data_IF_145334386183
#
_entry.id   IF_145334386183
#
_cell.length_a   1.000
_cell.length_b   1.000
_cell.length_c   1.000
_cell.angle_alpha   90.00
_cell.angle_beta   90.00
_cell.angle_gamma   90.00
#
_symmetry.space_group_name_H-M   'P 1'
#
loop_
_entity.id
_entity.type
_entity.pdbx_description
1 polymer ?
#
# COMPACT_ATOMS: atom_id res chain seq x y z
N UNK A 1 -33.52 33.35 -3.53
CA UNK A 1 -32.69 31.81 -3.12
C UNK A 1 -31.59 32.19 -4.10
N UNK A 2 -30.22 32.75 -3.28
CA UNK A 2 -29.18 33.02 -3.86
C UNK A 2 -28.80 31.83 -4.37
N UNK A 3 -28.39 31.05 -5.22
CA UNK A 3 -27.59 30.18 -5.98
C UNK A 3 -26.27 30.45 -5.43
N UNK A 4 -25.49 29.43 -4.68
CA UNK A 4 -23.94 29.60 -4.39
C UNK A 4 -23.19 29.40 -5.83
N UNK A 5 -22.83 30.45 -6.67
CA UNK A 5 -21.94 29.98 -7.73
C UNK A 5 -20.36 30.35 -7.72
N UNK A 6 -20.02 30.41 -6.64
CA UNK A 6 -18.60 30.58 -6.21
C UNK A 6 -17.84 29.50 -5.55
N UNK A 7 -18.56 28.23 -5.85
CA UNK A 7 -17.34 26.66 -5.04
C UNK A 7 -16.77 26.22 -6.30
N UNK A 8 -15.46 26.69 -6.30
CA UNK A 8 -14.37 26.05 -7.49
C UNK A 8 -14.72 24.18 -6.66
N UNK A 9 -14.37 23.46 -7.99
CA UNK A 9 -14.92 22.08 -7.94
C UNK A 9 -13.88 21.95 -7.08
N UNK A 10 -14.10 20.49 -6.39
CA UNK A 10 -12.83 19.64 -5.46
C UNK A 10 -12.23 19.21 -5.88
N UNK A 11 -10.82 19.34 -6.07
CA UNK A 11 -10.16 18.36 -7.02
C UNK A 11 -9.96 17.18 -6.14
N UNK A 12 -9.13 15.96 -7.36
CA UNK A 12 -9.58 14.61 -6.96
C UNK A 12 -8.21 14.40 -5.88
N UNK A 13 -7.24 15.04 -5.36
CA UNK A 13 -6.69 14.86 -4.42
C UNK A 13 -7.46 15.21 -2.90
N UNK A 14 -8.07 16.44 -3.19
CA UNK A 14 -9.15 16.59 -1.94
C UNK A 14 -10.32 15.67 -1.39
N UNK A 15 -10.75 15.17 -2.92
CA UNK A 15 -11.85 13.93 -2.60
C UNK A 15 -10.98 12.70 -2.22
N UNK A 16 -10.25 12.53 -2.67
CA UNK A 16 -9.46 11.12 -2.68
C UNK A 16 -8.87 11.01 -0.67
N UNK A 17 -8.25 12.05 -0.53
CA UNK A 17 -8.45 12.77 0.99
C UNK A 17 -9.05 12.14 1.70
N UNK A 18 -10.16 13.13 1.53
CA UNK A 18 -11.38 12.76 2.09
C UNK A 18 -11.91 11.17 2.12
N UNK A 19 -12.09 10.71 0.99
CA UNK A 19 -12.00 9.33 1.28
C UNK A 19 -11.30 8.24 2.00
N UNK A 20 -9.98 8.87 1.95
CA UNK A 20 -8.65 7.75 2.98
C UNK A 20 -9.27 7.88 4.37
N UNK A 21 -9.65 9.82 4.58
CA UNK A 21 -9.97 9.64 6.27
C UNK A 21 -11.44 9.15 6.28
N UNK A 22 -12.18 8.63 5.61
CA UNK A 22 -13.18 8.02 6.14
C UNK A 22 -13.60 6.83 6.41
N UNK A 23 -12.85 6.40 5.59
CA UNK A 23 -12.21 4.73 5.40
C UNK A 23 -11.12 4.63 6.69
N UNK A 24 -10.21 5.07 6.49
CA UNK A 24 -9.51 5.36 7.56
C UNK A 24 -9.99 5.24 9.33
N UNK A 25 -11.37 6.37 9.29
CA UNK A 25 -12.19 6.55 10.26
C UNK A 25 -13.24 5.02 10.74
N UNK A 26 -14.18 4.48 9.74
CA UNK A 26 -14.98 3.35 9.78
C UNK A 26 -14.22 2.38 9.90
N UNK A 27 -12.65 1.84 9.02
CA UNK A 27 -12.16 0.68 9.59
C UNK A 27 -11.22 0.77 10.63
N UNK A 28 -11.37 1.74 11.71
CA UNK A 28 -10.66 1.96 12.84
C UNK A 28 -11.19 0.64 13.77
N UNK A 29 -10.22 0.10 14.64
CA UNK A 29 -10.57 -1.12 15.18
C UNK A 29 -10.59 -2.34 14.65
N UNK A 30 -10.33 -2.11 13.11
CA UNK A 30 -10.78 -3.61 12.32
C UNK A 30 -9.57 -4.17 11.58
N UNK A 31 -9.26 -5.49 12.07
CA UNK A 31 -7.71 -5.76 11.75
C UNK A 31 -8.42 -7.01 10.48
N UNK A 32 -7.25 -7.03 9.65
CA UNK A 32 -7.56 -8.09 8.73
C UNK A 32 -7.39 -9.50 9.07
N UNK A 33 -8.40 -10.59 8.44
CA UNK A 33 -8.46 -11.86 9.07
C UNK A 33 -7.20 -12.84 9.39
N UNK A 34 -7.32 -12.91 10.65
CA UNK A 34 -6.32 -13.49 11.41
C UNK A 34 -4.57 -13.25 11.40
N UNK A 35 -5.04 -11.66 11.21
CA UNK A 35 -3.52 -10.88 11.77
C UNK A 35 -3.71 -9.58 12.39
N UNK A 36 -2.60 -9.18 12.97
CA UNK A 36 -3.21 -7.67 13.75
C UNK A 36 -2.83 -6.33 12.83
N UNK A 37 -2.34 -6.90 11.02
CA UNK A 37 -2.56 -5.86 10.12
C UNK A 37 -4.01 -5.05 10.53
N UNK A 38 -4.14 -3.47 10.64
CA UNK A 38 -5.31 -2.61 10.70
C UNK A 38 -5.60 -2.82 9.53
N UNK A 39 -7.31 -2.83 8.83
CA UNK A 39 -7.96 -3.34 7.66
C UNK A 39 -7.80 -2.26 6.82
N UNK A 40 -7.52 -1.19 7.08
CA UNK A 40 -7.20 0.09 6.03
C UNK A 40 -6.22 0.33 5.12
N UNK A 41 -5.25 -0.81 5.49
CA UNK A 41 -3.78 -1.30 4.49
C UNK A 41 -4.88 -2.14 3.07
N UNK A 42 -5.54 -2.20 3.48
CA UNK A 42 -6.43 -3.04 1.92
C UNK A 42 -6.89 -1.75 1.09
N UNK A 43 -8.48 -1.28 1.69
CA UNK A 43 -8.93 0.02 1.02
C UNK A 43 -7.43 0.54 0.05
N UNK A 44 -6.42 1.25 0.58
CA UNK A 44 -5.64 1.74 0.17
C UNK A 44 -4.75 1.09 -0.65
N UNK A 45 -4.26 -0.34 -0.54
CA UNK A 45 -3.61 -1.36 -1.37
C UNK A 45 -4.19 -1.60 -2.61
N UNK A 46 -5.64 -1.59 -2.95
CA UNK A 46 -6.72 -1.60 -3.66
C UNK A 46 -6.62 -0.50 -4.83
N UNK A 47 -6.75 0.87 -3.55
CA UNK A 47 -6.67 2.23 -4.75
C UNK A 47 -5.00 2.18 -5.13
N UNK A 48 -4.18 1.81 -4.68
CA UNK A 48 -2.72 2.17 -5.38
C UNK A 48 -2.63 1.17 -6.21
N UNK A 49 -3.23 0.16 -6.61
CA UNK A 49 -3.20 -1.37 -7.69
C UNK A 49 -3.87 -0.15 -8.89
N UNK A 50 -4.81 0.26 -8.47
CA UNK A 50 -5.77 1.30 -9.97
C UNK A 50 -4.54 2.19 -10.09
N UNK A 51 -4.38 3.24 -9.56
CA UNK A 51 -3.39 4.37 -10.04
C UNK A 51 -2.24 4.05 -10.24
N UNK A 52 -1.49 2.32 -9.90
CA UNK A 52 -0.16 2.18 -10.82
C UNK A 52 -0.91 1.39 -12.21
N UNK A 53 -2.12 1.25 -12.42
CA UNK A 53 -2.11 1.11 -13.74
C UNK A 53 -3.32 2.49 -14.86
N UNK A 54 -2.92 3.37 -14.04
CA UNK A 54 -3.18 4.52 -14.71
C UNK A 54 -4.90 4.88 -14.13
N UNK A 55 -5.53 3.97 -13.76
CA UNK A 55 -7.22 4.80 -13.12
C UNK A 55 -7.22 5.64 -12.52
N UNK A 56 -7.67 6.58 -12.54
CA UNK A 56 -7.95 7.82 -11.52
C UNK A 56 -9.15 8.23 -11.13
N UNK A 57 -9.32 9.41 -10.38
CA UNK A 57 -10.98 9.55 -10.24
C UNK A 57 -12.02 8.94 -9.27
N UNK A 58 -12.93 8.58 -9.99
CA UNK A 58 -14.00 8.06 -8.93
C UNK A 58 -14.17 6.34 -8.63
N UNK A 59 -13.81 5.84 -9.82
CA UNK A 59 -12.80 4.46 -9.27
C UNK A 59 -11.68 4.29 -8.52
N UNK A 60 -10.81 5.21 -7.92
CA UNK A 60 -10.18 5.55 -6.97
C UNK A 60 -10.48 5.73 -5.64
N UNK A 61 -11.47 6.48 -6.20
CA UNK A 61 -12.64 6.57 -4.53
C UNK A 61 -13.00 5.99 -3.95
N UNK A 62 -13.86 4.98 -4.77
CA UNK A 62 -14.47 3.97 -4.54
C UNK A 62 -13.77 3.14 -4.32
N UNK A 63 -12.34 2.90 -4.35
CA UNK A 63 -11.90 1.89 -3.96
C UNK A 63 -11.02 1.78 -2.42
N UNK A 64 -10.93 2.81 -2.06
CA UNK A 64 -10.96 3.27 -0.71
C UNK A 64 -12.42 3.23 0.15
N UNK A 65 -13.55 3.26 -0.29
CA UNK A 65 -14.87 3.53 0.33
C UNK A 65 -15.32 1.85 -0.40
N UNK A 66 -14.80 0.85 -0.61
CA UNK A 66 -16.08 -0.27 -1.50
C UNK A 66 -16.31 -0.88 -0.43
N UNK A 67 -15.57 -1.42 0.82
CA UNK A 67 -16.09 -1.89 2.09
C UNK A 67 -16.50 -1.60 3.57
N UNK A 68 -16.59 -0.26 3.08
CA UNK A 68 -17.00 1.16 4.53
C UNK A 68 -18.16 0.82 4.23
N UNK A 69 -19.05 0.67 3.06
CA UNK A 69 -20.61 0.38 3.16
C UNK A 69 -20.60 -1.00 3.46
N UNK A 70 -19.79 -2.01 3.31
CA UNK A 70 -20.27 -3.59 3.75
C UNK A 70 -20.33 -3.87 4.66
N UNK A 71 -19.05 -3.34 5.33
CA UNK A 71 -18.86 -3.85 7.28
C UNK A 71 -19.17 -2.50 8.09
N UNK A 72 -19.51 -1.61 7.71
CA UNK A 72 -19.47 -0.38 8.49
C UNK A 72 -20.74 0.38 8.35
N UNK A 73 -21.40 1.41 9.68
CA UNK A 73 -22.63 1.98 9.82
C UNK A 73 -22.10 3.10 8.66
N UNK A 74 -21.98 3.41 7.06
CA UNK A 74 -22.31 4.36 6.31
C UNK A 74 -22.79 3.62 5.26
N UNK A 75 -24.57 4.93 4.76
CA UNK A 75 -25.19 4.38 3.77
C UNK A 75 -24.62 4.85 2.56
N UNK A 76 -25.34 3.92 1.30
CA UNK A 76 -24.88 4.69 -0.03
C UNK A 76 -25.32 5.92 0.21
N UNK A 77 -26.08 6.28 0.54
CA UNK A 77 -26.63 7.74 0.38
C UNK A 77 -25.52 8.39 0.69
N UNK A 78 -25.03 8.48 1.79
CA UNK A 78 -23.77 9.21 2.00
C UNK A 78 -22.94 9.42 1.54
N UNK A 79 -22.80 8.21 0.61
CA UNK A 79 -21.40 8.53 -0.37
C UNK A 79 -22.29 9.13 -1.77
N UNK A 80 -23.65 9.48 -1.69
CA UNK A 80 -24.24 10.27 -3.22
C UNK A 80 -23.66 11.85 -2.65
N UNK A 81 -23.49 12.32 -1.35
CA UNK A 81 -23.15 13.72 -0.70
C UNK A 81 -21.96 14.10 -1.29
N UNK A 82 -21.63 15.06 -1.19
CA UNK A 82 -20.28 15.66 -1.61
C UNK A 82 -19.54 15.55 0.04
N UNK A 83 -18.20 14.98 -0.24
CA UNK A 83 -17.06 15.11 -1.27
C UNK A 83 -17.51 14.05 -2.95
N UNK A 84 -17.80 13.31 -2.35
CA UNK A 84 -18.01 12.01 -3.11
C UNK A 84 -19.10 11.71 -4.51
N UNK A 85 -20.13 12.05 -4.22
CA UNK A 85 -20.86 12.36 -5.80
C UNK A 85 -21.88 10.83 -6.15
N UNK A 86 -22.37 11.08 -6.91
CA UNK A 86 -23.32 9.82 -7.29
C UNK A 86 -22.84 8.28 -7.94
N UNK A 87 -21.46 8.64 -8.69
CA UNK A 87 -20.38 7.75 -9.34
C UNK A 87 -19.90 6.83 -8.37
N UNK A 88 -19.35 7.45 -7.50
CA UNK A 88 -18.70 6.57 -6.01
C UNK A 88 -19.92 6.44 -5.53
N UNK A 89 -20.97 6.53 -5.31
CA UNK A 89 -21.51 5.78 -4.60
C UNK A 89 -22.09 4.93 -5.61
N UNK A 90 -22.22 4.74 -6.76
CA UNK A 90 -22.93 3.91 -7.72
C UNK A 90 -21.64 2.68 -7.65
N UNK A 91 -20.55 2.83 -8.28
CA UNK A 91 -19.40 2.01 -7.88
C UNK A 91 -19.16 0.82 -6.52
N UNK A 92 -19.33 1.65 -5.95
CA UNK A 92 -19.38 1.09 -4.49
C UNK A 92 -20.41 0.19 -4.03
N UNK A 93 -21.87 0.82 -4.30
CA UNK A 93 -23.11 -0.34 -4.49
C UNK A 93 -23.05 -1.22 -5.27
N UNK A 94 -22.38 -1.12 -6.61
CA UNK A 94 -22.05 -2.34 -7.25
C UNK A 94 -21.14 -3.64 -7.09
N UNK A 95 -20.84 -2.86 -5.95
CA UNK A 95 -19.48 -4.37 -5.50
C UNK A 95 -19.74 -4.30 -4.16
N UNK A 96 -20.77 -3.50 -3.63
CA UNK A 96 -21.44 -4.09 -2.04
C UNK A 96 -21.74 -5.55 -2.33
N UNK A 97 -21.28 -6.23 -1.25
CA UNK A 97 -22.28 -8.11 -0.90
C UNK A 97 -23.16 -7.50 -0.23
N UNK A 98 -24.60 -7.79 -0.66
CA UNK A 98 -25.33 -8.27 0.03
C UNK A 98 -25.68 -9.25 1.27
N UNK A 99 -25.34 -9.03 2.30
CA UNK A 99 -25.18 -10.48 3.15
C UNK A 99 -25.72 -10.92 3.95
N UNK A 100 -27.01 -10.35 3.78
CA UNK A 100 -28.58 -10.56 4.64
C UNK A 100 -29.68 -10.30 3.64
N UNK A 101 -30.42 -10.96 3.62
CA UNK A 101 -32.45 -10.56 3.12
C UNK A 101 -32.56 -9.78 3.70
N UNK A 102 -33.99 -9.47 3.10
CA UNK A 102 -35.18 -8.50 4.13
C UNK A 102 -35.30 -8.80 5.35
N UNK A 103 -35.38 -10.63 5.58
CA UNK A 103 -35.72 -10.67 7.09
C UNK A 103 -34.55 -10.70 7.59
N UNK A 104 -33.29 -10.46 7.58
CA UNK A 104 -32.12 -10.09 8.39
C UNK A 104 -31.21 -11.61 8.23
N UNK A 105 -31.86 -12.55 7.39
CA UNK A 105 -31.42 -14.32 7.69
C UNK A 105 -30.01 -13.58 6.56
N UNK A 106 -28.83 -14.69 7.06
CA UNK A 106 -27.53 -14.67 6.24
C UNK A 106 -27.54 -15.91 5.23
N UNK A 107 -27.55 -15.05 3.88
CA UNK A 107 -27.64 -15.90 2.73
C UNK A 107 -26.32 -16.23 1.94
N UNK A 108 -26.80 -18.06 1.53
CA UNK A 108 -25.70 -18.36 1.28
C UNK A 108 -24.46 -17.80 0.58
N UNK A 109 -23.19 -18.38 0.56
CA UNK A 109 -22.02 -17.82 0.50
C UNK A 109 -21.83 -17.65 -1.32
N UNK A 110 -22.31 -19.06 -1.99
CA UNK A 110 -22.57 -19.27 -3.29
C UNK A 110 -23.37 -18.11 -3.50
N UNK A 111 -24.26 -18.18 -3.76
CA UNK A 111 -25.71 -17.21 -3.94
C UNK A 111 -25.32 -15.83 -3.82
N UNK A 112 -24.58 -15.07 -2.84
CA UNK A 112 -24.07 -13.55 -2.76
C UNK A 112 -23.43 -13.88 -3.81
N UNK A 113 -22.44 -14.18 -4.23
CA UNK A 113 -21.23 -14.09 -4.91
C UNK A 113 -21.65 -14.51 -6.36
N UNK A 114 -22.33 -15.42 -6.74
CA UNK A 114 -23.06 -15.09 -8.32
C UNK A 114 -23.76 -13.65 -8.69
N UNK A 115 -24.63 -13.02 -7.70
CA UNK A 115 -25.17 -12.32 -7.81
C UNK A 115 -23.68 -11.07 -7.80
N UNK A 116 -23.02 -11.14 -7.03
CA UNK A 116 -22.50 -10.55 -7.22
C UNK A 116 -21.43 -9.92 -8.44
N UNK A 117 -20.70 -11.06 -8.92
CA UNK A 117 -20.45 -11.20 -10.46
C UNK A 117 -21.56 -10.95 -11.63
N UNK A 118 -22.73 -11.11 -11.10
CA UNK A 118 -23.73 -10.90 -12.54
C UNK A 118 -23.91 -9.18 -12.36
N UNK A 119 -23.78 -8.50 -11.10
CA UNK A 119 -24.24 -7.03 -10.53
C UNK A 119 -22.81 -6.71 -11.53
N UNK A 120 -21.27 -6.76 -11.16
CA UNK A 120 -20.36 -6.35 -12.09
C UNK A 120 -20.24 -6.75 -13.50
N UNK A 121 -20.70 -7.89 -13.99
CA UNK A 121 -20.52 -8.47 -15.88
C UNK A 121 -21.81 -7.44 -16.22
N UNK A 122 -22.69 -7.09 -15.63
CA UNK A 122 -23.70 -5.80 -15.98
C UNK A 122 -23.40 -4.71 -16.19
N UNK A 123 -22.31 -4.37 -15.83
CA UNK A 123 -21.60 -2.81 -15.46
C UNK A 123 -21.16 -2.68 -16.27
N UNK A 124 -20.10 -3.61 -17.02
CA UNK A 124 -19.07 -3.73 -17.53
C UNK A 124 -18.08 -2.33 -17.87
N UNK A 125 -18.05 -1.62 -16.88
CA UNK A 125 -17.14 -0.98 -16.97
C UNK A 125 -16.11 -0.80 -15.15
N UNK A 126 -15.63 0.15 -15.28
CA UNK A 126 -15.33 0.87 -13.74
C UNK A 126 -14.90 -0.36 -12.82
N UNK A 127 -16.54 -1.01 -12.43
CA UNK A 127 -17.02 -1.46 -11.14
C UNK A 127 -16.14 -3.18 -11.51
N UNK A 128 -15.82 -3.22 -12.79
CA UNK A 128 -15.09 -4.46 -12.88
C UNK A 128 -13.61 -4.48 -12.98
N UNK A 129 -13.53 -3.41 -12.65
CA UNK A 129 -11.67 -2.72 -12.71
C UNK A 129 -11.46 -2.69 -11.40
N UNK A 130 -12.41 -1.77 -10.32
CA UNK A 130 -12.45 -2.02 -9.02
C UNK A 130 -12.66 -3.67 -8.50
N UNK A 131 -13.25 -4.38 -8.57
CA UNK A 131 -13.29 -5.80 -8.33
C UNK A 131 -12.43 -6.70 -8.86
N UNK A 132 -11.55 -6.11 -9.96
CA UNK A 132 -10.14 -6.52 -10.19
C UNK A 132 -9.56 -6.61 -9.19
N UNK A 133 -9.38 -5.67 -8.79
CA UNK A 133 -8.44 -4.74 -7.51
C UNK A 133 -8.47 -5.27 -6.52
N UNK A 134 -9.25 -5.17 -6.06
CA UNK A 134 -10.05 -5.93 -4.58
C UNK A 134 -9.49 -7.19 -4.57
N UNK A 135 -9.91 -8.17 -5.86
CA UNK A 135 -9.73 -10.01 -5.70
C UNK A 135 -8.22 -9.90 -5.78
N UNK A 136 -7.11 -8.89 -6.42
CA UNK A 136 -5.78 -9.05 -6.92
C UNK A 136 -5.00 -9.13 -5.14
N UNK A 137 -5.49 -8.06 -4.97
CA UNK A 137 -5.16 -7.64 -3.39
C UNK A 137 -5.20 -8.83 -2.39
N UNK A 138 -6.60 -9.45 -2.14
CA UNK A 138 -6.73 -10.55 -1.65
C UNK A 138 -6.58 -11.72 -2.09
N UNK A 139 -5.75 -11.78 -3.62
CA UNK A 139 -5.12 -12.67 -3.75
C UNK A 139 -3.61 -12.97 -3.39
N UNK A 140 -2.74 -11.52 -3.47
CA UNK A 140 -1.29 -11.77 -2.93
C UNK A 140 -1.41 -11.73 -1.12
N UNK A 141 -2.80 -10.86 -0.63
CA UNK A 141 -2.17 -11.11 0.90
C UNK A 141 -2.62 -12.85 0.85
N UNK A 142 -3.47 -13.61 0.57
CA UNK A 142 -3.87 -15.29 0.47
C UNK A 142 -2.16 -15.63 0.34
N UNK A 143 -1.48 -15.26 -0.95
CA UNK A 143 -0.11 -16.17 -1.00
C UNK A 143 1.25 -15.98 -0.03
N UNK A 144 1.27 -14.14 0.40
CA UNK A 144 1.94 -13.85 1.77
C UNK A 144 1.62 -14.77 2.52
N UNK A 145 0.73 -15.02 2.95
CA UNK A 145 0.13 -16.00 4.72
C UNK A 145 0.18 -16.94 4.33
N UNK A 146 -0.02 -18.41 2.80
CA UNK A 146 0.19 -19.01 2.54
C UNK A 146 1.64 -19.20 2.77
N UNK A 147 2.76 -18.76 1.87
CA UNK A 147 3.72 -18.63 2.34
C UNK A 147 4.58 -18.76 4.15
N UNK A 148 4.00 -17.99 4.60
CA UNK A 148 3.96 -18.00 5.93
C UNK A 148 3.33 -19.22 7.06
N UNK A 149 2.43 -19.19 6.95
CA UNK A 149 1.47 -19.95 8.03
C UNK A 149 1.42 -21.76 7.30
N UNK A 150 1.45 -21.61 6.04
CA UNK A 150 1.28 -22.85 5.27
C UNK A 150 0.34 -23.09 5.12
N UNK A 151 0.07 -24.65 4.80
CA UNK A 151 -1.46 -25.25 4.37
C UNK A 151 -2.88 -25.31 5.78
N UNK A 152 -2.48 -24.59 6.52
CA UNK A 152 -3.53 -24.64 7.40
C UNK A 152 -3.88 -23.24 7.64
N UNK A 153 -3.58 -21.95 7.01
CA UNK A 153 -4.12 -20.73 6.37
C UNK A 153 -5.29 -21.18 5.90
N UNK A 154 -5.97 -22.57 5.17
CA UNK A 154 -7.17 -22.53 4.74
C UNK A 154 -8.06 -22.72 5.94
N UNK A 155 -7.79 -23.37 7.29
CA UNK A 155 -8.75 -23.18 8.06
C UNK A 155 -9.04 -21.74 8.65
N UNK A 156 -8.98 -20.75 8.10
CA UNK A 156 -9.50 -19.60 8.41
C UNK A 156 -10.81 -19.30 7.79
N UNK A 157 -11.00 -20.37 6.18
CA UNK A 157 -12.04 -20.24 5.50
C UNK A 157 -13.29 -20.89 5.62
N UNK A 158 -14.11 -20.53 5.56
CA UNK A 158 -14.84 -21.67 5.77
C UNK A 158 -15.92 -22.44 4.74
N UNK A 159 -15.67 -21.60 3.35
CA UNK A 159 -16.17 -22.40 2.31
C UNK A 159 -14.93 -23.33 2.04
N UNK A 160 -13.34 -23.54 2.49
CA UNK A 160 -12.41 -23.78 1.85
C UNK A 160 -11.63 -23.38 0.79
N UNK A 161 -10.93 -23.93 0.14
CA UNK A 161 -9.71 -23.91 -0.86
C UNK A 161 -10.45 -23.58 -2.03
N UNK A 162 -11.17 -24.64 -2.53
CA UNK A 162 -11.70 -24.97 -3.96
C UNK A 162 -12.82 -23.71 -4.54
N UNK A 163 -13.50 -23.29 -3.43
CA UNK A 163 -14.16 -22.27 -3.75
C UNK A 163 -13.86 -20.83 -3.53
N UNK A 164 -12.63 -20.22 -2.63
CA UNK A 164 -11.77 -19.13 -3.34
C UNK A 164 -11.61 -19.28 -4.38
N UNK A 165 -10.64 -20.39 -4.50
CA UNK A 165 -10.09 -20.40 -6.24
C UNK A 165 -10.83 -20.24 -7.24
N UNK A 166 -12.22 -20.57 -6.99
CA UNK A 166 -13.35 -20.60 -8.00
C UNK A 166 -14.08 -19.54 -8.14
N UNK A 167 -13.58 -18.18 -6.56
CA UNK A 167 -14.16 -16.64 -6.68
C UNK A 167 -13.27 -15.53 -7.54
N UNK A 168 -11.56 -16.25 -7.18
CA UNK A 168 -11.02 -15.31 -8.21
C UNK A 168 -10.72 -15.63 -9.86
N UNK A 169 -10.65 -16.77 -9.84
CA UNK A 169 -10.87 -17.28 -11.41
C UNK A 169 -12.30 -16.59 -12.17
N UNK A 170 -13.55 -16.61 -10.99
CA UNK A 170 -14.74 -16.15 -12.10
C UNK A 170 -14.11 -14.35 -12.08
N UNK A 171 -13.80 -13.85 -11.09
CA UNK A 171 -13.57 -12.45 -11.65
C UNK A 171 -12.40 -12.33 -12.71
N UNK A 172 -11.47 -13.04 -13.30
CA UNK A 172 -10.26 -12.70 -13.90
C UNK A 172 -11.35 -13.35 -15.38
N UNK A 173 -11.97 -13.97 -15.33
CA UNK A 173 -12.93 -14.33 -16.38
C UNK A 173 -13.88 -13.13 -16.48
N UNK A 174 -15.14 -12.17 -16.18
CA UNK A 174 -15.61 -10.93 -15.78
C UNK A 174 -14.60 -9.89 -16.58
N UNK A 175 -12.97 -9.77 -15.79
CA UNK A 175 -12.22 -9.05 -16.67
C UNK A 175 -11.63 -8.88 -17.66
N UNK A 176 -11.79 -10.14 -18.45
CA UNK A 176 -11.35 -10.88 -19.61
C UNK A 176 -12.60 -10.48 -20.83
N UNK A 177 -13.37 -10.90 -19.68
CA UNK A 177 -15.17 -10.70 -20.93
C UNK A 177 -15.02 -8.94 -21.47
N UNK A 178 -14.66 -7.97 -19.98
CA UNK A 178 -14.63 -6.38 -20.12
C UNK A 178 -13.34 -5.90 -21.09
N UNK A 179 -12.53 -7.17 -22.29
CA UNK A 179 -11.43 -6.38 -23.08
C UNK A 179 -10.47 -6.11 -22.18
N UNK A 180 -10.22 -6.52 -21.02
CA UNK A 180 -8.65 -6.63 -20.13
C UNK A 180 -8.20 -8.18 -19.77
N UNK A 181 -7.70 -8.31 -21.14
CA UNK A 181 -6.90 -9.62 -20.74
C UNK A 181 -5.67 -9.49 -20.13
N UNK A 182 -4.73 -7.95 -20.26
CA UNK A 182 -3.75 -8.08 -18.83
C UNK A 182 -3.85 -8.24 -17.69
N UNK A 183 -4.99 -7.52 -17.02
CA UNK A 183 -5.63 -7.48 -15.95
C UNK A 183 -6.16 -8.74 -15.42
N UNK A 184 -7.13 -9.18 -16.46
CA UNK A 184 -7.12 -10.85 -15.72
C UNK A 184 -5.85 -11.47 -15.95
N UNK A 185 -4.96 -11.82 -16.36
CA UNK A 185 -4.03 -12.72 -16.89
C UNK A 185 -3.09 -12.09 -15.33
N UNK A 186 -2.70 -11.09 -15.20
CA UNK A 186 -2.09 -10.57 -13.41
C UNK A 186 -2.63 -11.09 -12.44
N UNK A 187 -3.83 -11.41 -12.75
CA UNK A 187 -5.02 -11.90 -11.36
C UNK A 187 -4.65 -13.74 -11.50
N UNK A 188 -4.94 -14.10 -12.64
CA UNK A 188 -4.57 -15.59 -12.57
C UNK A 188 -2.85 -15.98 -12.51
N UNK A 189 -2.18 -15.38 -12.75
CA UNK A 189 -0.80 -15.29 -12.05
C UNK A 189 -1.00 -15.91 -10.48
N UNK A 190 -1.25 -14.38 -9.90
CA UNK A 190 -1.37 -14.42 -8.56
C UNK A 190 -2.54 -15.83 -7.75
N UNK A 191 -3.10 -16.57 -8.37
CA UNK A 191 -3.98 -17.49 -8.47
C UNK A 191 -3.33 -18.46 -8.59
N UNK A 192 -2.58 -18.92 -9.56
CA UNK A 192 -1.56 -19.95 -10.12
C UNK A 192 -0.77 -20.42 -9.22
N UNK A 193 -0.05 -18.97 -8.79
CA UNK A 193 0.81 -19.20 -7.76
C UNK A 193 0.35 -19.46 -6.46
N UNK A 194 -0.97 -19.31 -5.75
CA UNK A 194 -1.58 -19.30 -4.62
C UNK A 194 -1.92 -21.16 -4.88
N UNK A 195 -2.46 -21.64 -5.96
CA UNK A 195 -2.60 -23.08 -6.20
C UNK A 195 -1.16 -23.64 -6.03
N UNK A 196 -0.18 -23.41 -6.81
CA UNK A 196 1.26 -23.98 -6.24
C UNK A 196 1.85 -24.07 -4.93
N UNK A 197 1.88 -22.97 -4.78
CA UNK A 197 2.38 -22.96 -2.78
C UNK A 197 1.41 -24.09 -2.33
N UNK A 198 -0.22 -24.26 -2.58
CA UNK A 198 -0.72 -25.63 -1.97
C UNK A 198 -0.73 -26.68 -2.22
N UNK A 199 0.09 -27.01 -3.21
CA UNK A 199 0.21 -28.22 -3.87
C UNK A 199 1.58 -28.92 -2.91
N UNK A 200 1.51 -29.22 -1.40
CA UNK A 200 3.13 -30.08 -1.37
C UNK A 200 4.39 -29.19 -1.65
N UNK A 201 4.47 -28.63 0.09
CA UNK A 201 5.76 -27.89 0.40
C UNK A 201 5.87 -28.52 2.26
N UNK A 202 6.70 -29.30 2.57
CA UNK A 202 6.89 -29.72 3.45
C UNK A 202 6.62 -28.26 4.76
N UNK A 203 6.19 -28.88 6.01
CA UNK A 203 5.71 -27.89 7.07
C UNK A 203 6.87 -26.71 7.20
N UNK A 204 6.50 -25.87 6.98
CA UNK A 204 7.17 -24.07 7.47
C UNK A 204 7.07 -24.46 8.33
N UNK A 205 8.76 -24.00 9.66
CA UNK A 205 8.37 -23.62 10.75
C UNK A 205 6.79 -22.60 11.07
N UNK A 206 6.62 -22.99 11.98
CA UNK A 206 5.46 -22.06 12.38
C UNK A 206 5.91 -20.68 12.80
N UNK A 207 5.09 -19.94 11.84
CA UNK A 207 5.56 -17.89 12.80
C UNK A 207 5.01 -18.46 13.99
N UNK A 208 6.38 -18.15 15.02
CA UNK A 208 6.25 -17.48 16.28
C UNK A 208 5.22 -16.90 16.53
N UNK A 209 3.92 -17.01 17.03
CA UNK A 209 3.24 -16.10 17.10
C UNK A 209 4.24 -14.73 17.66
N UNK A 210 3.77 -13.21 17.02
CA UNK A 210 4.29 -12.27 17.76
C UNK A 210 4.58 -12.36 19.21
N UNK A 211 6.08 -12.38 19.90
CA UNK A 211 6.25 -12.78 20.95
C UNK A 211 4.92 -11.73 22.22
N UNK A 212 4.59 -12.29 22.85
CA UNK A 212 3.73 -11.84 23.77
C UNK A 212 4.01 -10.61 24.14
N UNK A 213 3.80 -9.33 23.63
CA UNK A 213 4.07 -8.06 24.03
C UNK A 213 2.29 -7.70 23.71
N UNK A 214 2.15 -7.15 24.70
CA UNK A 214 0.89 -6.72 25.12
C UNK A 214 0.87 -5.79 23.94
N UNK A 215 -0.75 -6.86 22.76
CA UNK A 215 -1.05 -5.98 21.78
C UNK A 215 -1.29 -4.83 22.19
N UNK A 216 -0.69 -3.70 21.88
CA UNK A 216 -0.72 -2.05 22.21
C UNK A 216 -1.87 -1.50 21.48
N UNK A 217 -3.24 -1.80 23.12
CA UNK A 217 -3.95 -1.08 23.43
C UNK A 217 -4.68 0.17 22.79
N UNK A 218 -5.43 0.20 21.28
CA UNK A 218 -4.98 1.16 20.42
C UNK A 218 -3.99 1.27 19.42
N UNK A 219 -3.30 0.52 19.05
CA UNK A 219 -2.73 0.55 17.98
C UNK A 219 -3.52 1.06 17.03
N UNK A 220 -4.66 0.44 16.59
CA UNK A 220 -5.21 0.50 15.29
C UNK A 220 -5.86 1.63 15.26
N UNK A 221 -6.10 2.18 16.23
CA UNK A 221 -6.84 3.83 16.68
C UNK A 221 -5.37 4.72 16.10
N UNK A 222 -4.34 4.74 16.68
CA UNK A 222 -3.11 5.74 16.43
C UNK A 222 -2.49 5.45 15.06
N UNK A 223 -3.21 4.14 14.47
CA UNK A 223 -2.53 3.94 12.90
C UNK A 223 -3.56 4.89 12.36
N UNK A 224 -5.18 4.49 12.65
CA UNK A 224 -5.83 5.22 12.12
C UNK A 224 -5.90 6.98 11.96
N UNK A 225 -5.68 7.25 12.92
CA UNK A 225 -5.23 8.74 13.91
C UNK A 225 -4.17 9.31 12.72
N UNK A 226 -2.98 8.30 12.85
CA UNK A 226 -1.74 8.65 12.19
C UNK A 226 -1.94 8.87 10.58
N UNK A 227 -2.69 8.04 9.68
CA UNK A 227 -2.61 8.36 8.47
C UNK A 227 -3.93 9.06 7.99
N UNK A 228 -4.81 9.51 9.16
CA UNK A 228 -5.05 10.74 8.76
C UNK A 228 -5.13 11.85 8.96
N UNK A 229 -4.01 12.01 9.71
CA UNK A 229 -3.04 13.16 9.97
C UNK A 229 -1.88 13.66 8.68
N UNK A 230 -1.03 12.25 8.32
CA UNK A 230 -0.26 11.89 7.31
C UNK A 230 -1.45 12.04 6.19
N UNK A 231 -2.44 11.99 5.58
CA UNK A 231 -3.50 12.18 4.36
C UNK A 231 -3.32 13.83 4.30
N UNK A 232 -4.10 14.14 5.54
CA UNK A 232 -4.34 15.63 5.51
C UNK A 232 -3.03 16.48 5.43
N UNK A 233 -1.69 16.30 5.84
CA UNK A 233 -0.77 16.81 5.64
C UNK A 233 -0.11 16.92 4.27
N UNK A 234 -0.31 15.51 3.58
CA UNK A 234 -0.32 15.20 2.15
C UNK A 234 -0.77 15.61 1.33
N UNK A 235 -1.95 16.29 1.88
CA UNK A 235 -2.97 16.77 0.66
C UNK A 235 -2.44 17.42 -0.55
N UNK A 236 -3.11 16.96 -1.48
CA UNK A 236 -2.25 17.46 -3.03
C UNK A 236 -1.07 17.51 -3.39
N UNK A 237 -0.15 17.17 -2.70
CA UNK A 237 1.25 16.02 -2.88
C UNK A 237 0.89 15.01 -3.79
N UNK A 238 2.05 15.25 -4.92
CA UNK A 238 2.49 13.94 -5.90
C UNK A 238 3.46 13.42 -5.80
N UNK A 239 3.44 12.07 -5.87
CA UNK A 239 4.75 11.06 -6.52
C UNK A 239 5.75 11.82 -7.18
N UNK A 240 6.58 11.91 -7.39
CA UNK A 240 7.55 12.86 -7.99
C UNK A 240 7.71 12.02 -9.15
N UNK A 241 7.08 13.05 -10.83
CA UNK A 241 7.14 12.44 -11.93
C UNK A 241 5.61 11.81 -12.42
N UNK A 242 5.16 11.38 -11.12
CA UNK A 242 3.52 11.06 -11.43
C UNK A 242 2.17 11.85 -10.79
N UNK A 243 0.86 11.69 -11.31
CA UNK A 243 -0.17 11.76 -10.98
C UNK A 243 -0.89 10.97 -9.94
N UNK A 244 0.27 10.19 -9.05
CA UNK A 244 -0.16 9.46 -7.75
C UNK A 244 -0.02 10.18 -6.53
N UNK A 245 -1.43 10.47 -5.55
CA UNK A 245 -1.14 10.79 -4.65
C UNK A 245 0.25 10.64 -3.24
N UNK A 246 0.83 11.58 -2.71
CA UNK A 246 2.57 11.22 -2.15
C UNK A 246 2.08 10.26 -0.69
N UNK A 247 0.81 10.65 -0.32
CA UNK A 247 0.15 9.72 0.94
C UNK A 247 0.46 7.95 0.61
N UNK A 248 0.28 7.76 -0.82
CA UNK A 248 0.85 6.23 -0.95
C UNK A 248 1.75 5.70 -0.45
N UNK A 249 3.53 6.52 -0.39
CA UNK A 249 4.14 5.59 -0.21
C UNK A 249 4.68 5.87 1.11
N UNK A 250 4.22 6.76 2.47
CA UNK A 250 3.96 6.32 3.84
C UNK A 250 3.06 5.46 3.98
N UNK A 251 2.03 5.27 3.26
CA UNK A 251 1.39 3.98 3.78
C UNK A 251 2.04 2.34 3.19
N UNK A 252 2.89 2.77 1.99
CA UNK A 252 3.41 1.06 1.56
C UNK A 252 4.98 1.29 2.64
N UNK A 253 5.69 2.33 3.28
CA UNK A 253 6.52 1.95 4.15
C UNK A 253 5.69 1.50 5.23
N UNK A 254 4.63 1.74 5.85
CA UNK A 254 4.17 1.39 6.81
C UNK A 254 3.66 -0.01 6.73
N UNK A 255 3.21 -0.46 5.64
CA UNK A 255 2.94 -2.03 5.30
C UNK A 255 4.09 -2.86 4.73
N UNK A 256 5.31 -2.15 4.60
CA UNK A 256 5.98 -3.05 4.68
C UNK A 256 6.73 -3.61 5.73
N UNK A 257 6.67 -3.01 6.96
CA UNK A 257 6.97 -2.70 8.05
C UNK A 257 6.55 -4.08 8.71
N UNK A 258 4.61 -3.57 8.91
CA UNK A 258 3.67 -4.33 9.30
C UNK A 258 3.77 -6.32 8.77
N UNK A 259 3.97 -6.25 7.27
CA UNK A 259 4.51 -7.32 6.69
C UNK A 259 5.87 -8.39 7.48
N UNK A 260 6.66 -7.52 8.07
CA UNK A 260 8.25 -7.80 8.34
C UNK A 260 8.10 -7.91 9.79
N UNK A 261 6.71 -7.73 10.76
CA UNK A 261 6.50 -8.24 12.09
C UNK A 261 6.33 -6.71 12.87
N UNK A 262 7.47 -6.06 12.52
CA UNK A 262 6.80 -4.48 12.76
C UNK A 262 5.64 -4.17 13.47
N UNK A 263 5.72 -3.64 14.43
CA UNK A 263 4.37 -3.06 15.27
C UNK A 263 4.33 -1.69 15.80
N UNK A 264 3.47 -0.85 16.19
CA UNK A 264 3.62 0.42 17.82
C UNK A 264 4.09 1.15 17.07
N UNK A 265 4.92 1.64 17.67
CA UNK A 265 5.76 3.11 17.26
C UNK A 265 5.85 3.27 16.20
N UNK A 266 6.98 2.29 15.39
CA UNK A 266 7.68 2.19 13.82
C UNK A 266 7.05 2.96 13.06
N UNK A 267 5.57 1.41 13.27
CA UNK A 267 4.78 2.00 11.91
C UNK A 267 4.45 3.19 12.31
N UNK A 268 3.52 3.31 13.04
CA UNK A 268 3.17 5.44 13.57
C UNK A 268 4.07 5.91 12.68
N UNK A 269 5.58 5.77 13.32
CA UNK A 269 6.84 6.90 12.81
C UNK A 269 6.81 6.67 10.82
N UNK A 270 6.51 5.88 10.22
CA UNK A 270 6.33 5.21 8.65
C UNK A 270 5.27 6.20 8.39
N UNK A 271 4.03 5.82 8.74
CA UNK A 271 2.90 7.09 8.14
C UNK A 271 3.46 8.75 8.43
N UNK A 272 4.37 8.75 9.33
CA UNK A 272 4.93 10.58 9.42
C UNK A 272 6.03 10.45 9.12
N UNK A 273 7.13 9.69 8.59
CA UNK A 273 8.20 9.88 8.40
C UNK A 273 8.66 11.21 7.53
N UNK A 274 8.03 11.74 6.65
CA UNK A 274 8.04 12.48 5.44
C UNK A 274 7.14 14.26 5.84
N UNK A 275 6.31 13.43 6.92
CA UNK A 275 5.54 15.17 6.92
C UNK A 275 6.34 15.87 7.24
N UNK A 276 7.34 15.85 8.28
CA UNK A 276 8.35 17.19 8.70
C UNK A 276 9.06 17.63 7.79
N UNK A 277 9.37 16.42 6.62
CA UNK A 277 10.48 17.07 5.52
C UNK A 277 9.27 17.73 4.61
N UNK A 278 8.36 17.15 4.14
CA UNK A 278 7.22 17.35 3.17
C UNK A 278 6.24 18.31 3.22
N UNK A 279 5.66 18.63 4.38
CA UNK A 279 4.53 19.05 4.81
C UNK A 279 5.21 20.66 5.61
N UNK A 280 3.75 21.26 6.16
CA UNK A 280 4.10 22.14 7.27
C UNK A 280 4.01 21.97 8.85
N UNK A 281 4.01 20.51 8.87
CA UNK A 281 4.25 19.57 9.99
C UNK A 281 5.73 19.95 10.98
N UNK A 282 5.39 20.47 12.23
CA UNK A 282 6.81 20.16 13.40
C UNK A 282 7.19 18.92 13.98
N UNK A 283 8.35 18.56 14.66
CA UNK A 283 7.86 17.68 14.99
C UNK A 283 7.31 17.48 16.33
N UNK A 284 7.15 18.93 17.12
CA UNK A 284 6.10 18.90 18.14
C UNK A 284 5.15 19.13 17.79
N UNK A 285 4.38 19.21 16.20
CA UNK A 285 2.77 18.48 16.49
C UNK A 285 2.72 17.00 16.68
N UNK A 286 3.50 16.48 15.78
CA UNK A 286 4.03 15.04 15.83
C UNK A 286 4.24 14.48 17.62
N UNK A 287 5.00 15.52 18.25
CA UNK A 287 5.10 14.37 19.85
C UNK A 287 3.92 14.52 20.51
N UNK A 288 3.16 16.09 20.13
CA UNK A 288 1.81 16.16 20.70
C UNK A 288 0.70 15.42 20.65
N UNK A 289 0.48 14.78 19.31
CA UNK A 289 -0.76 13.89 18.71
C UNK A 289 0.07 12.06 19.26
N UNK A 290 1.55 12.20 19.09
CA UNK A 290 1.54 10.78 18.49
C UNK A 290 2.69 9.70 19.63
N UNK A 291 3.22 11.06 20.86
CA UNK A 291 3.86 10.79 22.04
C UNK A 291 5.35 11.22 21.57
N UNK A 292 6.42 10.70 22.13
CA UNK A 292 7.41 11.46 22.21
C UNK A 292 8.65 9.97 21.48
N UNK A 293 7.89 8.85 21.90
CA UNK A 293 8.70 8.15 20.74
C UNK A 293 8.75 7.86 19.27
N UNK A 294 7.15 8.12 19.10
CA UNK A 294 7.04 8.32 17.36
C UNK A 294 7.96 9.19 17.12
N UNK A 295 8.00 10.75 17.91
CA UNK A 295 8.59 12.14 17.48
C UNK A 295 9.98 11.73 17.29
N UNK A 296 10.83 10.98 18.27
CA UNK A 296 12.27 10.77 18.26
C UNK A 296 12.36 9.80 16.70
N UNK A 297 11.52 8.73 16.52
CA UNK A 297 11.41 8.23 15.21
C UNK A 297 12.06 8.68 14.11
N UNK A 298 10.63 9.56 13.72
CA UNK A 298 10.29 10.42 13.06
C UNK A 298 11.61 11.60 12.62
N UNK A 299 11.97 12.32 13.72
CA UNK A 299 13.31 13.34 13.67
C UNK A 299 14.38 12.18 13.28
N UNK A 300 14.90 10.87 13.94
CA UNK A 300 15.88 10.38 13.33
C UNK A 300 16.02 10.17 12.19
N UNK A 301 14.75 10.09 11.42
CA UNK A 301 14.92 9.60 9.97
C UNK A 301 14.94 10.60 9.03
N UNK A 302 14.51 12.28 9.14
CA UNK A 302 14.58 13.53 8.53
C UNK A 302 15.38 13.68 7.70
N UNK A 303 15.69 14.18 7.24
CA UNK A 303 16.95 14.96 6.49
C UNK A 303 16.83 16.49 6.25
N UNK A 304 18.07 16.61 6.99
CA UNK A 304 18.10 18.35 6.90
C UNK A 304 18.39 18.59 5.37
N UNK A 305 17.33 19.42 4.62
CA UNK A 305 17.89 19.59 3.03
C UNK A 305 18.34 21.04 3.08
N UNK A 306 18.56 21.97 4.25
CA UNK A 306 18.80 23.36 4.33
C UNK A 306 20.13 23.17 5.16
N UNK A 307 20.88 24.07 5.39
CA UNK A 307 21.74 24.69 6.23
C UNK A 307 21.42 26.17 6.66
N UNK A 308 21.60 26.24 7.89
CA UNK A 308 21.57 27.65 8.76
C UNK A 308 21.19 28.68 8.06
N UNK A 309 21.84 28.66 6.84
CA UNK A 309 21.60 29.94 5.91
C UNK A 309 20.40 29.86 5.21
N UNK A 310 19.79 28.65 4.88
CA UNK A 310 18.68 28.11 3.98
C UNK A 310 19.41 27.80 2.99
N UNK A 311 19.99 27.18 2.46
CA UNK A 311 21.29 27.25 1.38
C UNK A 311 21.31 25.38 1.12
N UNK A 312 20.44 25.12 0.17
CA UNK A 312 20.55 23.52 -0.36
C UNK A 312 21.82 22.54 -0.19
N UNK A 313 21.81 21.70 0.93
CA UNK A 313 22.85 21.01 1.11
C UNK A 313 23.32 19.94 -0.19
N UNK A 314 24.53 19.78 -0.15
CA UNK A 314 24.69 18.39 -1.23
C UNK A 314 24.00 17.47 -1.41
N UNK A 315 23.39 16.63 -2.59
CA UNK A 315 22.59 15.55 -2.11
C UNK A 315 23.66 14.40 -1.73
N UNK A 316 25.04 14.19 -1.82
CA UNK A 316 25.99 13.13 -1.58
C UNK A 316 26.12 13.05 0.14
N UNK A 317 26.49 14.62 0.88
CA UNK A 317 26.68 15.00 1.87
C UNK A 317 25.58 14.25 2.58
N UNK A 318 24.40 14.32 2.69
CA UNK A 318 23.27 14.33 3.49
C UNK A 318 23.24 12.98 3.20
N UNK A 319 23.68 11.55 1.98
CA UNK A 319 23.28 10.43 2.20
C UNK A 319 24.62 10.08 3.23
N UNK A 320 25.64 10.47 2.66
CA UNK A 320 26.56 9.74 3.52
C UNK A 320 26.38 9.99 5.39
N UNK A 321 25.84 10.91 5.78
CA UNK A 321 25.44 11.13 7.03
C UNK A 321 24.03 10.08 7.15
N UNK A 322 23.38 9.62 6.43
CA UNK A 322 22.20 8.75 6.92
C UNK A 322 22.93 7.34 6.80
N UNK A 323 23.84 7.04 5.85
CA UNK A 323 24.70 5.65 6.00
C UNK A 323 25.60 6.02 7.58
N UNK A 324 26.06 6.86 8.01
CA UNK A 324 26.51 6.61 8.99
C UNK A 324 25.83 7.11 10.23
N UNK A 325 24.57 7.10 10.43
CA UNK A 325 23.77 7.08 11.46
C UNK A 325 23.03 5.18 11.19
N UNK A 326 23.34 4.58 10.50
CA UNK A 326 22.62 3.40 11.08
C UNK A 326 23.83 2.48 11.05
N UNK A 327 25.15 3.02 10.24
CA UNK A 327 26.19 2.23 10.68
C UNK A 327 26.82 2.11 11.82
N UNK A 328 26.44 3.35 13.00
CA UNK A 328 27.08 3.68 14.23
C UNK A 328 27.35 2.37 15.49
N UNK A 329 26.56 1.19 14.97
CA UNK A 329 26.79 0.05 15.75
C UNK A 329 26.36 0.17 17.56
N UNK A 330 26.70 1.25 17.36
CA UNK A 330 26.35 1.29 19.31
C UNK A 330 24.84 1.98 20.07
N UNK A 331 24.30 2.84 18.77
CA UNK A 331 23.25 3.88 18.96
C UNK A 331 22.02 3.43 18.42
N UNK A 332 21.64 2.94 16.92
CA UNK A 332 21.24 2.44 16.14
C UNK A 332 20.06 1.88 16.56
N UNK A 333 18.89 2.39 17.09
CA UNK A 333 17.93 1.60 17.78
C UNK A 333 17.04 0.93 16.18
N UNK A 334 16.60 -0.15 16.51
CA UNK A 334 16.20 -1.34 15.50
C UNK A 334 15.66 -0.92 14.62
N UNK A 335 14.72 -0.50 15.48
CA UNK A 335 12.93 0.11 14.81
C UNK A 335 13.19 1.51 13.69
N UNK A 336 14.50 2.59 13.57
CA UNK A 336 15.35 2.96 13.30
C UNK A 336 16.08 2.88 11.60
N UNK A 337 16.63 1.62 12.18
CA UNK A 337 17.18 1.00 10.98
C UNK A 337 16.17 0.58 10.07
N UNK A 338 14.85 -0.31 10.70
CA UNK A 338 13.76 -0.95 10.51
C UNK A 338 12.74 0.17 9.07
N UNK A 339 12.56 1.34 9.84
CA UNK A 339 12.05 2.24 8.90
C UNK A 339 12.67 2.96 7.98
N UNK A 340 14.17 2.94 8.18
CA UNK A 340 14.82 3.33 6.90
C UNK A 340 15.07 2.14 5.90
N UNK A 341 14.61 1.08 6.13
CA UNK A 341 15.25 0.16 5.14
C UNK A 341 13.46 -0.03 4.55
N UNK A 342 12.60 0.27 4.76
CA UNK A 342 11.11 0.04 4.42
C UNK A 342 10.90 1.67 3.41
N UNK A 343 11.62 2.53 4.11
CA UNK A 343 11.57 3.70 3.00
C UNK A 343 12.70 3.63 2.07
N UNK A 344 13.40 3.38 2.20
CA UNK A 344 14.63 2.89 1.18
C UNK A 344 14.04 1.53 -0.13
N UNK A 345 13.19 1.38 0.51
CA UNK A 345 12.70 -0.43 -0.38
C UNK A 345 11.63 -0.03 -1.01
N UNK A 346 10.73 0.67 -0.34
CA UNK A 346 9.93 0.97 -1.46
C UNK A 346 9.85 2.03 -2.27
N UNK A 347 10.64 3.21 -1.87
CA UNK A 347 11.91 3.76 -3.08
C UNK A 347 12.17 3.06 -4.27
N UNK A 348 12.89 2.00 -4.06
CA UNK A 348 13.32 0.73 -4.52
C UNK A 348 12.55 0.37 -5.35
N UNK A 349 12.03 -0.22 -5.21
CA UNK A 349 10.31 -0.98 -5.89
C UNK A 349 9.60 -0.30 -6.27
N UNK A 350 9.23 1.22 -6.39
CA UNK A 350 8.77 1.71 -7.33
C UNK A 350 9.76 2.47 -8.29
N UNK A 351 11.19 2.61 -8.45
CA UNK A 351 12.45 2.70 -9.28
C UNK A 351 12.10 1.58 -9.82
N UNK A 352 12.17 0.31 -9.81
CA UNK A 352 11.78 -1.19 -10.43
C UNK A 352 10.67 -0.96 -11.45
N UNK A 353 9.78 -0.87 -11.14
CA UNK A 353 8.36 -0.35 -11.37
C UNK A 353 8.76 0.34 -12.31
N UNK A 354 9.20 1.58 -12.10
CA UNK A 354 8.63 2.36 -13.45
C UNK A 354 9.92 1.94 -14.31
N UNK A 355 10.99 1.55 -13.88
CA UNK A 355 12.38 1.24 -15.48
C UNK A 355 11.52 0.72 -16.00
N UNK A 356 10.68 -0.87 -15.48
CA UNK A 356 9.99 -1.63 -16.05
C UNK A 356 8.77 -1.33 -17.54
N UNK A 357 8.14 0.40 -16.87
CA UNK A 357 7.27 0.67 -17.60
C UNK A 357 8.47 1.37 -18.97
N UNK A 358 9.34 2.46 -18.25
CA UNK A 358 8.97 3.40 -19.09
C UNK A 358 11.09 3.73 -19.98
N UNK A 359 11.73 2.43 -18.90
CA UNK A 359 12.97 2.21 -19.36
C UNK A 359 13.99 2.80 -18.89
N UNK A 360 15.54 3.33 -19.07
CA UNK A 360 16.06 4.23 -18.97
C UNK A 360 15.82 6.07 -19.14
N UNK A 361 14.98 6.03 -19.73
CA UNK A 361 14.34 7.54 -19.65
C UNK A 361 14.11 8.38 -17.81
N UNK A 362 13.34 6.91 -17.39
CA UNK A 362 13.37 7.01 -15.88
C UNK A 362 14.80 8.03 -15.01
N UNK A 363 15.37 7.87 -15.79
CA UNK A 363 16.98 8.60 -14.41
C UNK A 363 16.62 9.90 -15.00
N UNK A 364 16.39 10.62 -15.81
CA UNK A 364 16.49 11.74 -16.01
C UNK A 364 15.27 12.85 -14.99
N UNK A 365 14.78 11.77 -13.97
CA UNK A 365 13.78 12.32 -12.88
C UNK A 365 14.50 12.57 -11.61
N UNK A 366 15.81 11.71 -11.89
CA UNK A 366 16.89 12.04 -10.64
C UNK A 366 18.06 12.82 -11.16
N UNK A 367 18.13 13.97 -10.19
CA UNK A 367 19.21 15.25 -10.15
C UNK A 367 20.10 14.28 -10.43
N UNK A 368 20.54 13.36 -9.04
CA UNK A 368 22.11 12.66 -8.95
C UNK A 368 22.29 11.21 -10.05
N UNK A 369 21.06 11.50 -10.98
CA UNK A 369 21.50 10.53 -11.59
C UNK A 369 21.16 8.79 -11.32
N UNK A 370 21.51 8.22 -12.24
CA UNK A 370 21.91 6.54 -11.92
C UNK A 370 22.74 6.06 -11.32
N UNK A 371 23.84 6.43 -11.65
CA UNK A 371 24.96 5.58 -10.60
C UNK A 371 24.94 6.14 -9.35
N UNK A 372 24.95 7.05 -8.73
CA UNK A 372 24.85 7.89 -7.52
C UNK A 372 23.51 6.91 -6.85
N UNK A 373 22.37 7.12 -6.98
CA UNK A 373 20.94 6.32 -6.82
C UNK A 373 21.04 5.11 -6.30
N UNK A 374 21.86 3.89 -7.45
CA UNK A 374 22.48 2.32 -7.22
C UNK A 374 23.11 2.30 -6.39
N UNK A 375 24.17 3.26 -6.26
CA UNK A 375 25.61 3.35 -5.43
C UNK A 375 24.12 3.56 -3.61
N UNK A 376 23.48 4.81 -3.66
CA UNK A 376 22.47 4.83 -2.36
C UNK A 376 22.51 3.49 -1.79
N UNK A 377 21.36 2.95 -2.86
CA UNK A 377 20.56 1.89 -2.29
C UNK A 377 21.48 0.84 -1.76
N UNK A 378 22.38 0.49 -2.66
CA UNK A 378 23.38 -0.22 -2.10
C UNK A 378 24.55 -0.13 -0.83
N UNK A 379 24.16 1.49 -0.58
CA UNK A 379 25.10 1.56 0.51
C UNK A 379 24.42 1.53 1.46
N UNK A 380 23.13 1.80 1.46
CA UNK A 380 21.58 1.20 2.81
C UNK A 380 21.65 0.01 3.06
N UNK A 381 21.58 -1.06 1.99
CA UNK A 381 21.86 -2.24 2.16
C UNK A 381 23.46 -2.71 3.23
N UNK A 382 24.03 -2.36 2.98
CA UNK A 382 25.22 -2.60 3.31
C UNK A 382 25.34 -1.78 4.94
N UNK A 383 24.49 -0.54 5.01
CA UNK A 383 24.59 -0.05 6.65
C UNK A 383 23.62 -0.79 7.28
N UNK A 384 22.45 -1.54 6.91
CA UNK A 384 21.30 -2.41 7.37
C UNK A 384 22.03 -3.65 7.78
N UNK A 385 23.18 -4.27 6.92
CA UNK A 385 23.73 -5.41 7.15
C UNK A 385 24.87 -5.18 8.26
N UNK A 386 25.46 -4.27 8.54
CA UNK A 386 26.18 -3.61 9.36
C UNK A 386 25.62 -3.67 10.79
N UNK A 387 24.15 -3.03 10.58
CA UNK A 387 23.88 -2.92 12.00
C UNK A 387 23.07 -4.60 12.60
N UNK A 388 23.42 -5.65 12.09
CA UNK A 388 23.10 -7.05 11.89
C UNK A 388 21.69 -7.24 11.20
N UNK A 389 20.61 -6.81 10.94
CA UNK A 389 19.75 -7.06 9.79
C UNK A 389 20.00 -7.14 8.26
N UNK A 390 20.84 -8.83 8.54
CA UNK A 390 21.09 -9.54 6.98
C UNK A 390 19.61 -9.57 6.71
N UNK A 391 18.85 -10.35 7.18
CA UNK A 391 17.93 -10.12 6.56
C UNK A 391 16.85 -9.38 5.80
N UNK A 392 16.62 -7.96 6.07
CA UNK A 392 16.24 -6.40 5.58
C UNK A 392 17.14 -6.17 4.27
N UNK A 393 18.91 -6.34 5.13
CA UNK A 393 19.84 -6.06 3.48
C UNK A 393 19.34 -6.61 2.67
N UNK A 394 19.53 -8.04 3.04
CA UNK A 394 19.25 -9.16 1.46
C UNK A 394 18.14 -8.60 0.61
N UNK A 395 16.85 -8.98 1.54
CA UNK A 395 15.55 -8.20 0.73
C UNK A 395 15.92 -6.98 -0.42
N UNK A 396 16.95 -5.89 0.31
CA UNK A 396 16.87 -4.77 -0.24
C UNK A 396 17.25 -5.14 -1.69
N UNK A 397 18.79 -5.75 -1.72
CA UNK A 397 19.27 -6.43 -2.60
C UNK A 397 19.02 -7.24 -3.88
N UNK A 398 17.97 -8.00 -3.27
CA UNK A 398 17.09 -8.70 -4.48
C UNK A 398 16.46 -7.43 -5.32
N UNK A 399 15.91 -6.61 -4.87
CA UNK A 399 15.50 -5.50 -5.27
C UNK A 399 16.70 -4.59 -6.67
N UNK A 400 17.74 -4.08 -5.90
CA UNK A 400 18.35 -3.49 -6.33
C UNK A 400 19.42 -4.29 -7.76
N UNK A 401 19.47 -5.45 -7.44
CA UNK A 401 19.80 -6.41 -8.33
C UNK A 401 18.66 -6.77 -9.43
N UNK A 402 17.56 -6.68 -9.68
CA UNK A 402 16.75 -6.43 -10.30
C UNK A 402 16.65 -5.60 -11.05
N UNK A 403 16.67 -4.09 -10.65
CA UNK A 403 17.33 -2.78 -10.89
C UNK A 403 18.18 -2.31 -11.75
N UNK A 404 19.35 -3.58 -11.68
CA UNK A 404 20.63 -3.63 -11.93
C UNK A 404 20.17 -5.15 -13.30
N UNK A 405 19.67 -5.45 -13.31
CA UNK A 405 19.83 -6.29 -14.14
C UNK A 405 18.66 -5.60 -15.42
N UNK A 406 17.18 -5.72 -14.96
CA UNK A 406 16.28 -4.48 -15.69
C UNK A 406 16.90 -3.75 -16.83
N UNK A 407 18.45 -2.52 -15.85
CA UNK A 407 18.48 -1.58 -16.67
C UNK A 407 19.80 -2.28 -18.08
N UNK A 408 20.26 -3.16 -17.36
CA UNK A 408 21.13 -4.13 -18.63
C UNK A 408 20.47 -4.66 -19.80
N UNK A 409 19.54 -4.96 -19.62
CA UNK A 409 18.58 -5.88 -20.48
C UNK A 409 18.10 -4.72 -21.48
N UNK A 410 18.25 -3.51 -20.98
CA UNK A 410 17.43 -2.28 -21.91
C UNK A 410 18.62 -2.02 -22.74
N UNK A 411 19.63 -1.72 -21.63
CA UNK A 411 21.08 -1.07 -22.58
C UNK A 411 21.84 -1.98 -23.66
N UNK A 412 21.29 -3.42 -23.80
CA UNK A 412 22.00 -4.56 -24.73
C UNK A 412 21.31 -4.13 -25.93
N UNK A 413 22.14 -3.73 -27.17
CA UNK A 413 21.65 -3.75 -28.52
C UNK A 413 20.63 -4.90 -28.55
N UNK A 414 19.69 -4.08 -30.03
CA UNK A 414 18.75 -4.85 -30.15
C UNK A 414 19.29 -6.08 -30.98
N UNK A 415 19.50 -7.38 -31.07
CA UNK A 415 19.98 -8.41 -31.65
C UNK A 415 19.38 -8.27 -32.95
N UNK A 416 20.56 -7.83 -34.02
CA UNK A 416 19.68 -8.04 -35.14
C UNK A 416 18.81 -10.11 -35.63
N UNK A 417 17.12 -9.50 -36.02
CA UNK A 417 16.62 -10.63 -36.33
C UNK A 417 17.12 -11.18 -37.39
N UNK A 418 17.69 -12.23 -37.45
CA UNK A 418 18.10 -12.67 -38.59
C UNK A 418 16.93 -13.58 -39.20
#
# INVERSE_FOLDING_TARGET
MSHDKDQKPITFDARYTAALCLAAEQHCGQQRKGTTIPYITHPVAVADLLMQRGFTGDVVIAALLHDVVEDRPVSIDRLREEPFGEHVAYLVGTVTEQKRDESGTKRPWLERKEQQLAAVRKDGSDAVVLKWADALHNAQATLHDLGQVGPTFWSRFKVGRTWQVWWYLSIADIVRDASRPDLASELEQAVAAIVWQGIDHAEPQAPQPPADGDADAGFDARYAAALRFAATQHCGQQRKGTTIPYITHPVAVADLLMQHGFTGDVVIAALLHDVVEDSSASIDDVRNEFGDCVASLVSAVTEQKRDESGTKRPWLERKQEQIAAIGDGNDSNADTVALKWADTMHNAQSTLRDLEQVGASLWSKFKAGRTLQVWWYLSIADAIRQSGRSDLAGALEQVVGAIIWQQASHDAPATPRH
#
